data_IF_334701885850
#
_entry.id   IF_334701885850
#
_cell.length_a   1.000
_cell.length_b   1.000
_cell.length_c   1.000
_cell.angle_alpha   90.00
_cell.angle_beta   90.00
_cell.angle_gamma   90.00
#
_symmetry.space_group_name_H-M   'P 1'
#
loop_
_entity.id
_entity.type
_entity.pdbx_description
1 polymer ?
#
# COMPACT_ATOMS: atom_id res chain seq x y z
N UNK A 1 -3.91 28.89 24.62
CA UNK A 1 -3.77 26.79 25.04
C UNK A 1 -2.57 26.61 24.06
N UNK A 2 -1.85 26.46 24.24
CA UNK A 2 -1.06 25.54 23.57
C UNK A 2 -1.79 23.61 23.04
N UNK A 3 -2.17 23.56 21.78
CA UNK A 3 -2.60 22.60 21.35
C UNK A 3 -1.77 21.45 21.59
N UNK A 4 -2.23 20.45 22.28
CA UNK A 4 -1.32 19.36 22.74
C UNK A 4 -0.80 18.74 21.72
N UNK A 5 0.47 18.89 21.78
CA UNK A 5 1.17 17.57 20.25
C UNK A 5 0.44 16.19 20.70
N UNK A 6 0.20 15.66 19.32
CA UNK A 6 -0.15 13.98 18.94
C UNK A 6 0.96 13.21 19.40
N UNK A 7 1.12 12.80 20.91
CA UNK A 7 2.34 11.56 20.97
C UNK A 7 2.51 10.23 20.55
N UNK A 8 3.75 10.04 19.33
CA UNK A 8 3.87 9.10 18.28
C UNK A 8 4.87 8.11 19.13
N UNK A 9 4.70 6.91 18.66
CA UNK A 9 5.68 6.22 18.65
C UNK A 9 6.15 5.46 17.34
N UNK A 10 7.36 5.25 16.81
CA UNK A 10 7.78 4.40 15.41
C UNK A 10 8.24 3.06 16.00
N UNK A 11 7.58 2.03 15.63
CA UNK A 11 7.96 0.30 15.06
C UNK A 11 8.62 0.30 14.25
N UNK A 12 10.46 -0.02 14.31
CA UNK A 12 10.75 -0.03 12.96
C UNK A 12 12.08 0.97 12.74
N UNK A 13 13.23 0.13 12.34
CA UNK A 13 14.78 0.92 12.62
C UNK A 13 15.07 0.78 11.03
N UNK A 14 14.13 0.51 10.38
CA UNK A 14 15.05 0.26 8.98
C UNK A 14 16.05 1.39 8.19
N UNK A 15 16.75 0.81 7.01
CA UNK A 15 17.10 2.08 6.73
C UNK A 15 16.36 3.14 5.61
N UNK A 16 15.38 2.62 5.04
CA UNK A 16 14.24 3.24 4.40
C UNK A 16 13.48 3.98 4.88
N UNK A 17 12.43 2.71 4.80
CA UNK A 17 10.77 3.45 5.25
C UNK A 17 10.65 3.68 7.23
N UNK A 18 11.72 2.94 7.55
CA UNK A 18 11.55 2.93 9.32
C UNK A 18 12.55 4.60 9.32
N UNK A 19 13.82 5.10 8.78
CA UNK A 19 13.71 6.26 8.47
C UNK A 19 13.02 7.29 8.00
N UNK A 20 12.17 6.87 7.01
CA UNK A 20 10.90 7.60 6.43
C UNK A 20 9.92 8.49 7.84
N UNK A 21 9.31 7.42 8.57
CA UNK A 21 8.54 7.55 9.22
C UNK A 21 8.82 7.90 10.85
N UNK A 22 10.37 7.84 10.78
CA UNK A 22 11.05 8.61 12.17
C UNK A 22 11.02 10.12 11.72
N UNK A 23 11.41 10.78 10.55
CA UNK A 23 11.63 11.48 9.68
C UNK A 23 10.26 12.22 9.94
N UNK A 24 9.38 11.81 9.19
CA UNK A 24 8.07 12.50 8.90
C UNK A 24 7.18 13.00 10.55
N UNK A 25 7.34 12.12 11.20
CA UNK A 25 7.06 12.46 12.99
C UNK A 25 8.07 13.24 13.45
N UNK A 26 8.92 13.52 13.05
CA UNK A 26 10.10 14.01 14.22
C UNK A 26 9.89 15.73 13.54
N UNK A 27 9.83 16.02 12.40
CA UNK A 27 10.21 17.01 11.60
C UNK A 27 8.30 17.76 12.12
N UNK A 28 7.93 17.40 12.43
CA UNK A 28 6.32 17.98 12.55
C UNK A 28 6.28 18.97 14.00
N UNK A 29 5.81 20.25 13.74
CA UNK A 29 5.61 20.97 15.47
C UNK A 29 4.20 20.84 15.90
N UNK A 30 3.56 19.47 15.67
CA UNK A 30 2.23 19.16 16.02
C UNK A 30 2.54 17.83 16.74
N UNK A 31 3.56 16.84 16.42
CA UNK A 31 3.54 15.63 16.85
C UNK A 31 4.79 15.83 17.95
N UNK A 32 4.78 14.90 19.25
CA UNK A 32 5.60 14.25 19.42
C UNK A 32 6.16 13.70 19.84
N UNK A 33 7.54 12.83 18.65
CA UNK A 33 7.87 11.46 18.46
C UNK A 33 8.85 11.05 19.94
N UNK A 34 8.05 10.40 20.91
CA UNK A 34 8.32 10.01 22.14
C UNK A 34 9.20 8.87 21.90
N UNK A 35 8.74 7.75 20.94
CA UNK A 35 9.67 6.49 21.44
C UNK A 35 10.28 6.15 19.46
N UNK A 36 11.73 5.52 19.73
CA UNK A 36 11.37 4.43 18.59
C UNK A 36 11.94 3.09 18.45
N UNK A 37 11.24 1.93 18.18
CA UNK A 37 11.51 0.60 18.82
C UNK A 37 12.18 -0.06 17.73
N UNK A 38 13.62 -0.67 17.94
CA UNK A 38 14.27 -1.30 16.88
C UNK A 38 14.85 -3.17 17.58
N UNK A 39 15.28 -3.69 16.68
CA UNK A 39 15.75 -5.13 16.85
C UNK A 39 16.38 -5.45 17.99
N UNK A 40 17.38 -4.15 18.40
CA UNK A 40 18.72 -4.32 19.17
C UNK A 40 18.29 -3.17 19.89
N UNK A 41 19.59 -2.82 21.07
CA UNK A 41 19.38 -1.47 21.83
C UNK A 41 20.56 -0.84 21.03
N UNK A 42 21.63 -1.35 19.77
CA UNK A 42 22.49 -0.35 19.26
C UNK A 42 21.26 0.44 17.71
N UNK A 43 20.87 -0.71 17.42
CA UNK A 43 19.64 0.10 16.12
C UNK A 43 18.77 0.98 17.01
N UNK A 44 18.08 0.70 17.90
CA UNK A 44 17.53 1.23 18.40
C UNK A 44 17.92 3.20 19.08
N UNK A 45 19.06 2.76 19.05
CA UNK A 45 20.15 4.28 20.08
C UNK A 45 20.07 4.78 18.62
N UNK A 46 20.97 4.43 17.38
CA UNK A 46 21.23 4.85 16.38
C UNK A 46 19.75 5.69 15.92
N UNK A 47 18.95 5.34 15.92
CA UNK A 47 17.58 5.98 14.85
C UNK A 47 17.28 7.17 16.17
N UNK A 48 16.97 6.72 17.48
CA UNK A 48 16.46 8.11 17.95
C UNK A 48 17.23 8.65 18.17
N UNK A 49 18.46 8.59 18.30
CA UNK A 49 19.40 9.78 18.48
C UNK A 49 19.28 10.74 16.87
N UNK A 50 19.30 10.29 15.49
CA UNK A 50 19.04 11.06 14.97
C UNK A 50 17.57 11.87 14.75
N UNK A 51 16.80 11.40 15.87
CA UNK A 51 15.50 12.39 15.88
C UNK A 51 14.85 12.45 17.30
N UNK A 52 15.93 12.43 17.93
CA UNK A 52 15.77 12.74 19.48
C UNK A 52 14.46 12.16 20.19
N UNK A 53 14.32 10.95 20.33
CA UNK A 53 13.35 9.97 20.57
C UNK A 53 13.83 9.59 21.59
N UNK A 54 13.26 8.60 22.40
CA UNK A 54 13.57 7.59 23.12
C UNK A 54 14.01 6.32 22.58
N UNK A 55 15.18 5.27 22.95
CA UNK A 55 15.25 4.30 22.24
C UNK A 55 14.53 2.78 23.17
N UNK A 56 13.69 2.19 22.46
CA UNK A 56 13.68 1.27 23.06
C UNK A 56 14.09 -0.76 21.91
N UNK A 57 14.34 -1.25 22.97
CA UNK A 57 14.34 -2.72 22.70
C UNK A 57 13.53 -3.52 22.42
N UNK A 58 12.58 -3.21 23.38
CA UNK A 58 11.26 -4.47 23.62
C UNK A 58 10.24 -3.49 23.43
N UNK A 59 9.49 -3.84 22.34
CA UNK A 59 8.00 -2.70 22.42
C UNK A 59 6.51 -2.57 23.82
N UNK A 60 6.68 -3.86 24.01
CA UNK A 60 5.59 -4.07 25.63
C UNK A 60 6.18 -3.01 26.78
N UNK A 61 7.47 -2.98 26.78
CA UNK A 61 7.97 -1.64 27.98
C UNK A 61 7.84 -0.70 26.78
N UNK A 62 7.95 -0.02 25.37
CA UNK A 62 7.78 1.22 25.06
C UNK A 62 6.21 1.42 25.47
N UNK A 63 5.35 0.37 25.38
CA UNK A 63 3.80 0.83 24.92
C UNK A 63 3.44 1.21 26.60
N UNK A 64 3.94 0.65 27.61
CA UNK A 64 3.33 1.05 28.98
C UNK A 64 3.97 2.22 29.49
N UNK A 65 5.26 2.52 29.05
CA UNK A 65 5.87 3.93 29.96
C UNK A 65 5.84 5.04 29.02
N UNK A 66 5.47 4.86 27.71
CA UNK A 66 5.32 6.31 26.82
C UNK A 66 4.05 6.08 26.43
N UNK A 67 2.81 5.33 26.26
CA UNK A 67 1.16 5.22 26.28
C UNK A 67 1.16 5.98 24.68
N UNK A 68 1.71 5.97 23.80
CA UNK A 68 1.66 6.72 22.45
C UNK A 68 0.10 7.01 22.28
N UNK A 69 0.04 8.10 21.63
CA UNK A 69 -1.61 8.15 20.58
C UNK A 69 -1.78 7.44 19.50
N UNK A 70 -0.72 7.43 18.71
CA UNK A 70 -0.62 6.34 17.72
C UNK A 70 0.93 5.76 17.38
N UNK A 71 0.67 4.47 17.25
CA UNK A 71 2.12 3.78 16.99
C UNK A 71 2.15 3.68 15.41
N UNK A 72 3.16 3.72 15.15
CA UNK A 72 3.67 3.61 13.31
C UNK A 72 4.67 2.18 13.43
N UNK A 73 3.77 1.45 12.69
CA UNK A 73 4.53 0.16 12.65
C UNK A 73 5.15 0.24 10.93
N UNK A 74 6.68 0.15 10.80
CA UNK A 74 7.38 -0.23 9.26
C UNK A 74 8.35 -0.52 9.86
N UNK A 75 8.00 -2.50 9.58
CA UNK A 75 9.40 -3.15 9.57
C UNK A 75 8.91 -3.84 8.55
N UNK A 76 10.03 -5.15 8.70
CA UNK A 76 10.65 -6.28 7.15
C UNK A 76 8.68 -6.39 6.68
N UNK A 77 8.94 -6.47 5.77
CA UNK A 77 7.53 -7.22 5.25
C UNK A 77 6.84 -8.45 5.71
N UNK A 78 7.82 -9.54 6.15
CA UNK A 78 7.20 -10.67 6.69
C UNK A 78 7.32 -10.69 8.26
N UNK A 79 7.19 -9.66 8.70
CA UNK A 79 7.39 -8.67 10.25
C UNK A 79 6.25 -8.52 10.98
N UNK A 80 5.27 -8.20 10.28
CA UNK A 80 4.19 -7.08 9.96
C UNK A 80 3.71 -7.56 11.44
N UNK A 81 3.04 -9.21 11.16
CA UNK A 81 1.88 -9.26 12.16
C UNK A 81 1.92 -9.26 13.87
N UNK A 82 3.23 -10.25 14.04
CA UNK A 82 3.07 -10.18 15.77
C UNK A 82 3.34 -8.64 16.15
N UNK A 83 3.93 -7.74 15.42
CA UNK A 83 4.28 -6.51 16.66
C UNK A 83 2.98 -5.57 16.12
N UNK A 84 2.31 -6.05 15.13
CA UNK A 84 1.09 -5.10 14.76
C UNK A 84 -0.29 -5.89 15.72
N UNK A 85 -0.18 -7.13 16.07
CA UNK A 85 -1.04 -7.80 16.96
C UNK A 85 -0.70 -7.76 18.72
N UNK A 86 0.54 -7.68 18.49
CA UNK A 86 0.82 -6.64 20.19
C UNK A 86 0.05 -5.57 20.77
N UNK A 87 0.19 -4.70 19.59
CA UNK A 87 -0.10 -3.20 19.85
C UNK A 87 -1.58 -3.04 19.60
N UNK A 88 -2.20 -3.49 18.74
CA UNK A 88 -3.65 -4.02 18.39
C UNK A 88 -4.09 -5.00 19.92
N UNK A 89 -3.80 -5.27 20.57
CA UNK A 89 -4.01 -5.63 22.31
C UNK A 89 -3.93 -5.46 23.10
N UNK A 90 -2.57 -4.34 23.22
CA UNK A 90 -2.45 -3.43 23.90
C UNK A 90 -3.80 -2.05 23.72
N UNK A 91 -3.86 -1.88 22.88
CA UNK A 91 -5.37 -0.87 22.58
C UNK A 91 -4.61 0.17 22.06
N UNK A 92 -3.56 0.16 21.40
CA UNK A 92 -3.26 1.29 20.84
C UNK A 92 -3.40 2.13 19.49
N UNK A 93 -4.11 3.00 19.49
CA UNK A 93 -4.14 3.13 17.74
C UNK A 93 -3.13 3.29 16.52
N UNK A 94 -2.95 2.90 15.58
CA UNK A 94 -1.85 2.34 14.61
C UNK A 94 -2.20 2.60 13.09
N UNK A 95 -0.55 3.21 12.78
CA UNK A 95 -0.42 3.22 11.29
C UNK A 95 0.58 2.08 11.18
N UNK A 96 0.13 0.80 9.45
CA UNK A 96 0.94 -0.21 9.30
C UNK A 96 1.56 0.13 8.02
N UNK A 97 2.81 0.00 7.84
CA UNK A 97 3.09 -0.26 6.42
C UNK A 97 2.73 -1.40 5.60
N UNK A 98 2.59 -1.15 4.36
CA UNK A 98 2.07 -2.09 3.62
C UNK A 98 3.66 -3.39 3.10
N UNK A 99 2.69 -4.38 2.83
CA UNK A 99 1.62 -5.45 2.48
C UNK A 99 1.17 -5.45 4.22
N UNK A 100 0.11 -5.11 4.56
CA UNK A 100 -0.36 -5.73 5.62
C UNK A 100 0.13 -6.90 6.04
N UNK A 101 -0.20 -8.20 6.19
CA UNK A 101 0.22 -9.35 6.05
C UNK A 101 0.80 -10.00 4.38
N UNK A 102 1.30 -11.47 4.94
CA UNK A 102 1.49 -12.00 3.70
C UNK A 102 0.00 -13.34 3.57
N UNK A 103 -0.09 -13.39 4.73
CA UNK A 103 -1.07 -14.71 5.22
C UNK A 103 -2.84 -13.81 4.94
N UNK A 104 -3.95 -14.68 4.44
CA UNK A 104 -5.11 -13.76 4.94
C UNK A 104 -5.98 -14.14 6.53
N UNK A 105 -5.48 -15.54 7.43
CA UNK A 105 -5.83 -15.90 8.23
C UNK A 105 -5.27 -14.93 9.13
N UNK A 106 -3.83 -14.33 9.08
CA UNK A 106 -3.17 -13.31 9.30
C UNK A 106 -4.14 -12.06 9.61
N UNK A 107 -4.85 -11.84 8.51
CA UNK A 107 -5.13 -10.28 8.00
C UNK A 107 -6.24 -10.66 8.94
N UNK A 108 -6.74 -11.81 8.90
CA UNK A 108 -8.76 -11.68 9.28
C UNK A 108 -8.46 -11.83 11.14
N UNK A 109 -6.87 -11.80 12.22
CA UNK A 109 -7.08 -11.95 13.39
C UNK A 109 -6.25 -10.47 13.43
N UNK A 110 -5.64 -9.30 12.64
CA UNK A 110 -5.34 -8.68 13.25
C UNK A 110 -6.68 -7.23 12.89
N UNK A 111 -7.37 -7.81 11.82
CA UNK A 111 -9.01 -7.06 12.04
C UNK A 111 -9.70 -7.18 13.05
N UNK A 112 -10.22 -8.65 13.41
CA UNK A 112 -11.18 -8.69 14.31
C UNK A 112 -10.16 -8.12 15.54
N UNK A 113 -9.24 -8.41 15.87
CA UNK A 113 -9.21 -8.27 17.03
C UNK A 113 -8.75 -6.14 17.41
N UNK A 114 -8.40 -5.54 16.59
CA UNK A 114 -8.53 -4.39 16.23
C UNK A 114 -10.21 -3.72 16.18
N UNK A 115 -11.00 -4.22 15.59
CA UNK A 115 -12.73 -4.06 15.49
C UNK A 115 -13.52 -4.51 17.02
N UNK A 116 -13.13 -5.49 17.59
CA UNK A 116 -13.13 -6.07 18.96
C UNK A 116 -13.23 -4.75 19.90
N UNK A 117 -11.74 -3.82 19.50
CA UNK A 117 -11.50 -2.73 20.53
C UNK A 117 -12.08 -1.51 19.96
N UNK A 118 -12.62 -1.15 18.65
CA UNK A 118 -12.85 0.02 18.11
C UNK A 118 -11.51 0.61 17.36
N UNK A 119 -10.65 -0.05 17.36
CA UNK A 119 -9.49 1.01 17.26
C UNK A 119 -9.11 1.66 15.57
N UNK A 120 -8.73 2.65 15.96
CA UNK A 120 -8.13 3.46 15.08
C UNK A 120 -7.01 2.57 14.00
N UNK A 121 -7.32 1.78 12.95
CA UNK A 121 -6.17 1.14 12.41
C UNK A 121 -6.35 1.09 10.75
N UNK A 122 -5.14 1.90 10.56
CA UNK A 122 -5.13 2.16 8.95
C UNK A 122 -3.39 1.59 8.97
N UNK A 123 -3.48 1.54 7.32
CA UNK A 123 -2.69 0.64 6.32
C UNK A 123 -1.67 2.02 5.58
N UNK A 124 -0.44 2.30 5.07
CA UNK A 124 0.33 2.89 3.95
C UNK A 124 -0.01 2.56 2.62
N UNK A 125 -0.93 3.24 2.28
CA UNK A 125 -0.69 3.34 0.89
C UNK A 125 -1.00 4.60 0.41
N UNK A 126 0.32 5.13 0.38
CA UNK A 126 0.90 6.52 0.28
C UNK A 126 0.50 7.18 -1.67
N UNK A 127 0.28 6.21 -2.36
CA UNK A 127 0.32 6.62 -4.00
C UNK A 127 -0.78 7.12 -3.64
N UNK A 128 -2.01 7.13 -3.22
CA UNK A 128 -3.49 7.70 -3.07
C UNK A 128 -3.04 8.86 -2.91
N UNK A 129 -1.65 10.03 -2.50
CA UNK A 129 -1.74 11.16 -2.26
C UNK A 129 -1.06 11.73 -2.93
N UNK A 130 -0.97 11.46 -3.96
CA UNK A 130 0.31 11.50 -5.01
C UNK A 130 -0.71 12.35 -5.65
N UNK A 131 -0.45 14.09 -6.40
CA UNK A 131 -1.17 14.92 -6.74
C UNK A 131 -2.05 14.38 -8.01
N UNK A 132 -0.99 13.77 -8.85
CA UNK A 132 -1.50 13.40 -10.17
C UNK A 132 -2.82 12.34 -9.91
N UNK A 133 -3.14 11.30 -8.47
CA UNK A 133 -3.54 10.46 -8.44
C UNK A 133 -4.96 10.96 -7.90
N UNK A 134 -4.53 12.16 -7.42
CA UNK A 134 -5.80 12.77 -6.32
C UNK A 134 -6.72 13.58 -7.24
N UNK A 135 -5.88 14.21 -8.52
CA UNK A 135 -6.56 14.47 -9.81
C UNK A 135 -7.86 13.47 -10.60
N UNK A 136 -6.69 12.30 -10.72
CA UNK A 136 -7.22 10.98 -11.31
C UNK A 136 -8.51 10.58 -10.52
N UNK A 137 -8.55 10.78 -8.90
CA UNK A 137 -9.78 10.32 -8.33
C UNK A 137 -10.74 11.44 -8.21
N UNK A 138 -10.32 12.80 -8.47
CA UNK A 138 -11.30 13.90 -8.37
C UNK A 138 -11.95 14.09 -9.96
N UNK A 139 -11.31 13.48 -10.79
CA UNK A 139 -11.87 13.68 -12.16
C UNK A 139 -12.57 12.38 -12.29
N UNK A 140 -12.79 11.31 -11.72
CA UNK A 140 -13.58 10.16 -11.75
C UNK A 140 -15.21 10.65 -11.17
N UNK A 141 -14.94 11.35 -9.65
CA UNK A 141 -16.03 11.94 -8.69
C UNK A 141 -16.91 13.09 -9.64
N UNK A 142 -16.09 13.47 -10.06
CA UNK A 142 -16.89 14.38 -11.02
C UNK A 142 -17.42 14.27 -12.14
N UNK A 143 -17.85 12.70 -12.62
CA UNK A 143 -17.95 12.19 -13.94
C UNK A 143 -17.28 12.57 -14.95
N UNK A 144 -16.39 13.35 -15.00
CA UNK A 144 -15.58 13.97 -16.24
C UNK A 144 -14.93 12.62 -17.11
N UNK A 145 -15.18 11.10 -16.88
CA UNK A 145 -14.58 10.05 -17.48
C UNK A 145 -15.90 9.44 -18.22
N UNK A 146 -17.07 9.77 -17.96
CA UNK A 146 -18.45 9.23 -17.84
C UNK A 146 -18.19 7.87 -17.44
N UNK A 147 -18.81 6.64 -18.16
CA UNK A 147 -18.86 5.12 -17.82
C UNK A 147 -17.25 4.97 -17.81
N UNK A 148 -16.61 4.05 -17.01
CA UNK A 148 -15.63 3.52 -17.25
C UNK A 148 -15.74 2.17 -18.03
N UNK A 149 -14.72 2.54 -18.77
CA UNK A 149 -14.68 1.36 -19.92
C UNK A 149 -13.34 0.34 -19.26
N UNK A 150 -12.07 0.62 -20.01
CA UNK A 150 -11.22 -0.09 -18.85
C UNK A 150 -10.11 0.34 -17.78
N UNK A 151 -9.14 0.25 -17.02
CA UNK A 151 -8.46 0.90 -16.97
C UNK A 151 -7.06 -0.10 -16.91
N UNK A 152 -5.73 0.62 -16.49
CA UNK A 152 -4.27 -0.25 -16.76
C UNK A 152 -3.85 0.11 -15.86
N UNK A 153 -2.79 -1.04 -15.07
CA UNK A 153 -1.95 -0.71 -13.69
C UNK A 153 -0.50 -0.88 -14.56
N UNK A 154 0.85 -0.39 -14.56
CA UNK A 154 1.52 -0.83 -14.91
C UNK A 154 2.75 -0.43 -13.87
N UNK A 155 3.23 -1.56 -13.13
CA UNK A 155 4.68 -1.12 -12.34
C UNK A 155 6.04 -1.91 -12.40
N UNK A 156 7.12 -1.60 -13.24
CA UNK A 156 8.42 -1.74 -13.30
C UNK A 156 9.18 -1.42 -11.91
N UNK A 157 9.90 -2.64 -11.34
CA UNK A 157 10.58 -1.98 -10.35
C UNK A 157 12.10 -2.93 -10.06
N UNK A 158 12.78 -3.36 -9.07
CA UNK A 158 13.83 -3.89 -8.72
C UNK A 158 13.47 -4.77 -7.41
N UNK A 159 13.88 -6.15 -7.24
CA UNK A 159 12.86 -6.71 -6.15
C UNK A 159 14.11 -6.14 -4.82
N UNK A 160 12.90 -6.14 -3.70
CA UNK A 160 13.38 -5.95 -2.17
C UNK A 160 14.40 -7.71 -1.70
N UNK A 161 14.01 -7.24 -0.34
CA UNK A 161 14.47 -8.04 0.06
C UNK A 161 14.14 -9.60 0.51
N UNK A 162 12.95 -9.60 0.10
CA UNK A 162 12.00 -10.60 0.80
C UNK A 162 12.02 -12.21 -0.58
N UNK A 163 12.39 -13.12 0.24
CA UNK A 163 12.45 -14.85 -0.55
C UNK A 163 11.32 -15.52 -0.65
N UNK A 164 10.54 -14.60 -0.48
CA UNK A 164 8.68 -14.80 -1.12
C UNK A 164 8.42 -14.82 -2.34
N UNK A 165 8.06 -16.39 -3.18
CA UNK A 165 7.81 -16.52 -4.60
C UNK A 165 7.09 -15.33 -5.38
N UNK A 166 6.05 -14.93 -4.64
CA UNK A 166 5.10 -14.06 -4.77
C UNK A 166 5.86 -12.59 -4.64
N UNK A 167 6.94 -12.11 -3.91
CA UNK A 167 7.16 -11.02 -3.19
C UNK A 167 6.69 -9.67 -4.37
N UNK A 168 7.02 -9.84 -5.20
CA UNK A 168 6.54 -8.70 -6.59
C UNK A 168 5.11 -8.13 -6.38
N UNK A 169 4.26 -9.72 -6.28
CA UNK A 169 2.68 -9.31 -6.04
C UNK A 169 2.25 -8.99 -5.03
N UNK A 170 2.37 -9.07 -3.64
CA UNK A 170 2.05 -9.10 -2.45
C UNK A 170 3.22 -7.76 -2.09
N UNK A 171 4.13 -7.96 -2.33
CA UNK A 171 4.64 -6.58 -1.54
C UNK A 171 4.68 -4.88 -2.76
N UNK A 172 4.69 -5.42 -3.83
CA UNK A 172 4.77 -4.21 -4.39
C UNK A 172 3.20 -3.54 -4.88
N UNK A 173 2.81 -4.77 -5.89
CA UNK A 173 1.60 -4.90 -6.71
C UNK A 173 0.24 -4.42 -5.91
N UNK A 174 0.72 -4.83 -4.23
CA UNK A 174 -0.66 -4.36 -3.85
C UNK A 174 -1.16 -3.11 -3.99
N UNK A 175 -0.19 -1.89 -4.24
CA UNK A 175 -0.35 -0.70 -4.47
C UNK A 175 -1.28 -0.52 -5.81
N UNK A 176 -0.69 -1.24 -6.57
CA UNK A 176 -2.05 -1.67 -7.98
C UNK A 176 -3.08 -2.19 -7.63
N UNK A 177 -3.22 -2.84 -7.49
CA UNK A 177 -4.60 -3.34 -6.29
C UNK A 177 -5.38 -2.68 -5.50
N UNK A 178 -5.38 -2.27 -4.66
CA UNK A 178 -5.31 -0.98 -4.01
C UNK A 178 -5.45 0.36 -5.02
N UNK A 179 -4.85 0.97 -5.55
CA UNK A 179 -4.93 2.12 -6.86
C UNK A 179 -6.02 2.10 -7.13
N UNK A 180 -6.25 0.47 -8.32
CA UNK A 180 -7.22 0.29 -9.21
C UNK A 180 -8.25 0.20 -8.56
N UNK A 181 -8.77 -0.28 -7.44
CA UNK A 181 -9.96 -0.23 -6.50
C UNK A 181 -9.92 1.11 -6.43
N UNK A 182 -9.23 1.85 -5.90
CA UNK A 182 -9.62 3.28 -5.17
C UNK A 182 -10.11 4.27 -6.09
N UNK A 183 -9.83 3.37 -7.87
CA UNK A 183 -10.06 4.36 -8.51
C UNK A 183 -11.52 4.33 -9.57
N UNK A 184 -11.58 2.59 -9.49
CA UNK A 184 -12.36 2.26 -10.52
C UNK A 184 -13.69 1.50 -10.03
N UNK A 185 -13.79 1.37 -8.56
CA UNK A 185 -14.30 0.49 -7.43
C UNK A 185 -13.97 -0.93 -7.47
N UNK A 186 -14.68 -1.82 -6.91
CA UNK A 186 -14.01 -3.07 -6.42
C UNK A 186 -13.90 -4.09 -7.75
N UNK A 187 -13.04 -5.21 -7.50
CA UNK A 187 -12.54 -5.92 -8.66
C UNK A 187 -13.30 -7.10 -8.13
N UNK A 188 -14.08 -7.92 -9.08
CA UNK A 188 -15.07 -9.15 -8.77
C UNK A 188 -14.42 -10.06 -9.54
N UNK A 189 -13.37 -10.22 -10.55
CA UNK A 189 -12.48 -11.11 -10.97
C UNK A 189 -11.67 -10.84 -11.49
N UNK A 190 -10.57 -12.41 -11.56
CA UNK A 190 -8.80 -12.13 -12.14
C UNK A 190 -8.62 -13.39 -13.17
N UNK A 191 -7.63 -12.94 -13.85
CA UNK A 191 -7.67 -14.07 -14.76
C UNK A 191 -5.77 -13.66 -14.66
N UNK A 192 -5.25 -14.35 -14.70
CA UNK A 192 -3.18 -14.31 -14.29
C UNK A 192 -2.21 -15.58 -15.19
N UNK A 193 -1.14 -14.60 -15.93
CA UNK A 193 0.11 -15.36 -16.24
C UNK A 193 1.10 -14.72 -15.47
N UNK A 194 2.03 -15.65 -15.12
CA UNK A 194 3.13 -15.20 -14.44
C UNK A 194 4.82 -15.78 -14.81
N UNK A 195 5.64 -15.41 -15.14
CA UNK A 195 6.82 -15.96 -15.02
C UNK A 195 8.08 -15.40 -14.44
N UNK A 196 9.05 -16.47 -14.20
CA UNK A 196 10.37 -16.79 -13.56
C UNK A 196 11.34 -17.09 -14.34
N UNK A 197 12.24 -15.61 -15.31
CA UNK A 197 12.71 -15.26 -16.73
C UNK A 197 13.92 -15.54 -15.75
N UNK A 198 14.36 -14.70 -15.00
CA UNK A 198 15.11 -14.50 -14.05
C UNK A 198 15.73 -15.00 -13.17
N UNK A 199 14.91 -15.95 -12.61
CA UNK A 199 14.91 -16.74 -11.41
C UNK A 199 14.84 -15.92 -9.86
N UNK A 200 14.26 -15.37 -9.64
CA UNK A 200 14.15 -14.28 -8.39
C UNK A 200 12.41 -14.39 -8.32
N UNK A 201 11.71 -15.79 -8.34
CA UNK A 201 10.17 -16.07 -7.55
C UNK A 201 9.73 -15.88 -8.70
N UNK A 202 8.42 -15.87 -9.08
CA UNK A 202 7.54 -14.84 -10.18
C UNK A 202 7.56 -13.42 -10.07
N UNK A 203 8.14 -13.27 -10.62
CA UNK A 203 8.98 -11.43 -10.88
C UNK A 203 8.33 -10.57 -11.54
N UNK A 204 7.79 -11.89 -12.51
CA UNK A 204 7.46 -10.73 -13.68
C UNK A 204 5.36 -11.49 -13.96
N UNK A 205 4.49 -10.44 -14.20
CA UNK A 205 2.90 -11.30 -14.04
C UNK A 205 2.35 -10.38 -14.77
N UNK A 206 1.29 -10.56 -15.67
CA UNK A 206 0.22 -10.01 -16.09
C UNK A 206 -1.39 -10.57 -15.68
N UNK A 207 -2.23 -9.95 -14.77
CA UNK A 207 -3.61 -10.23 -14.76
C UNK A 207 -4.94 -9.34 -15.32
N UNK A 208 -5.40 -10.03 -15.82
CA UNK A 208 -6.92 -9.23 -16.67
C UNK A 208 -7.83 -9.14 -15.53
N UNK A 209 -8.23 -8.24 -15.58
CA UNK A 209 -9.12 -8.01 -14.23
C UNK A 209 -10.87 -7.61 -14.47
N UNK A 210 -11.97 -7.78 -13.79
CA UNK A 210 -13.20 -7.69 -14.09
C UNK A 210 -13.52 -6.72 -12.91
N UNK A 211 -14.08 -5.34 -12.97
CA UNK A 211 -14.82 -4.93 -12.28
C UNK A 211 -15.98 -4.97 -11.93
N UNK A 212 -16.99 -4.62 -10.86
CA UNK A 212 -17.97 -4.87 -10.51
C UNK A 212 -19.01 -4.23 -11.39
N UNK A 213 -18.46 -2.89 -11.97
CA UNK A 213 -19.37 -1.95 -12.82
C UNK A 213 -19.10 -2.70 -14.27
N UNK A 214 -18.74 -3.71 -14.46
CA UNK A 214 -18.45 -3.91 -15.32
C UNK A 214 -17.54 -3.65 -16.94
N UNK A 215 -16.39 -2.88 -16.14
CA UNK A 215 -15.37 -2.56 -16.84
C UNK A 215 -14.53 -3.65 -16.80
N UNK A 216 -13.85 -3.19 -17.91
CA UNK A 216 -12.22 -4.57 -17.75
C UNK A 216 -11.04 -3.34 -17.13
N UNK A 217 -9.62 -4.39 -16.71
CA UNK A 217 -8.60 -3.71 -16.74
C UNK A 217 -7.15 -4.88 -16.93
N UNK A 218 -5.99 -4.17 -16.67
CA UNK A 218 -4.99 -4.94 -16.36
C UNK A 218 -3.87 -4.40 -15.27
N UNK A 219 -3.41 -5.43 -15.13
CA UNK A 219 -2.43 -4.82 -14.35
C UNK A 219 -0.76 -5.61 -14.53
N UNK A 220 -0.17 -5.23 -14.74
CA UNK A 220 1.59 -5.45 -15.17
C UNK A 220 2.56 -5.31 -14.73
N UNK A 221 2.77 -5.98 -13.46
CA UNK A 221 4.23 -6.16 -12.51
C UNK A 221 5.38 -6.59 -12.94
N UNK A 222 6.40 -6.19 -12.29
CA UNK A 222 7.85 -7.04 -13.11
C UNK A 222 8.89 -6.15 -11.98
N UNK A 223 9.44 -7.29 -11.04
CA UNK A 223 10.52 -7.16 -10.78
C UNK A 223 12.01 -6.85 -11.52
N UNK A 224 12.09 -7.43 -12.92
CA UNK A 224 12.92 -7.52 -13.79
C UNK A 224 13.11 -5.56 -14.69
N UNK A 225 12.16 -4.94 -14.39
CA UNK A 225 12.09 -3.89 -15.10
C UNK A 225 12.94 -2.68 -14.12
N UNK A 226 13.47 -1.87 -14.52
CA UNK A 226 14.14 -0.84 -13.93
C UNK A 226 13.52 0.35 -13.59
N UNK A 227 13.86 0.79 -12.46
CA UNK A 227 13.33 2.08 -12.34
C UNK A 227 13.72 3.39 -12.82
N UNK A 228 14.91 2.99 -13.66
CA UNK A 228 15.31 4.43 -14.11
C UNK A 228 15.00 4.14 -15.54
N UNK A 229 13.61 3.29 -16.71
CA UNK A 229 12.78 3.45 -17.23
C UNK A 229 12.15 4.41 -17.12
N UNK A 230 12.11 5.81 -18.44
CA UNK A 230 10.67 6.50 -18.01
C UNK A 230 9.19 5.73 -18.30
N UNK A 231 8.48 6.48 -17.75
CA UNK A 231 6.70 5.90 -17.50
C UNK A 231 7.24 4.54 -17.14
N UNK A 232 7.79 3.76 -16.13
CA UNK A 232 7.75 2.52 -15.97
C UNK A 232 7.04 2.54 -14.89
N UNK A 233 5.91 3.56 -14.68
CA UNK A 233 4.86 3.60 -13.46
C UNK A 233 3.60 4.27 -14.24
N UNK A 234 2.76 3.56 -14.25
CA UNK A 234 1.32 3.96 -15.62
C UNK A 234 0.35 3.74 -14.53
N UNK A 235 -0.67 4.69 -14.67
CA UNK A 235 -2.16 4.32 -14.50
C UNK A 235 -2.63 5.05 -15.61
N UNK A 236 -3.97 4.29 -16.47
CA UNK A 236 -4.76 5.05 -17.03
C UNK A 236 -5.76 4.92 -16.71
N UNK A 237 -7.24 5.56 -16.91
CA UNK A 237 -8.45 5.34 -16.84
C UNK A 237 -9.24 5.62 -17.97
N UNK A 238 -9.63 5.07 -18.95
CA UNK A 238 -10.53 5.39 -19.71
C UNK A 238 -11.77 4.80 -19.58
N UNK A 239 -12.74 6.08 -20.05
CA UNK A 239 -14.27 6.33 -19.76
C UNK A 239 -15.12 6.70 -21.56
N UNK A 240 -16.05 6.78 -21.07
CA UNK A 240 -17.23 6.78 -22.60
C UNK A 240 -16.69 8.60 -22.59
N UNK A 241 -16.57 8.84 -21.59
CA UNK A 241 -15.80 10.54 -21.85
C UNK A 241 -14.79 11.44 -21.93
N UNK A 242 -14.33 10.25 -21.39
CA UNK A 242 -12.85 11.03 -21.59
C UNK A 242 -11.85 9.89 -20.86
N UNK A 243 -10.35 10.43 -20.97
CA UNK A 243 -9.36 9.54 -20.39
C UNK A 243 -8.04 10.26 -19.50
N UNK A 244 -7.86 9.62 -18.56
CA UNK A 244 -6.65 10.08 -17.55
C UNK A 244 -5.84 9.08 -17.88
N UNK A 245 -4.57 9.99 -17.74
CA UNK A 245 -3.10 8.82 -17.61
C UNK A 245 -2.66 10.01 -16.64
N UNK A 246 -2.14 8.59 -15.93
CA UNK A 246 -1.21 9.29 -14.70
C UNK A 246 0.26 8.76 -14.94
N UNK A 247 1.52 8.84 -14.89
CA UNK A 247 2.70 8.75 -15.35
C UNK A 247 3.72 9.04 -13.94
N UNK A 248 4.79 7.61 -13.69
CA UNK A 248 5.50 7.73 -12.42
C UNK A 248 4.87 8.64 -11.40
N UNK A 249 3.95 8.08 -10.55
CA UNK A 249 3.04 8.32 -9.60
C UNK A 249 3.13 10.02 -8.98
N UNK A 250 3.55 10.49 -9.59
CA UNK A 250 4.26 11.91 -8.83
C UNK A 250 4.48 13.28 -10.05
N UNK A 251 4.67 12.40 -11.28
CA UNK A 251 5.32 13.08 -12.10
C UNK A 251 4.69 13.95 -13.24
N UNK A 252 3.61 13.20 -13.32
CA UNK A 252 2.31 13.51 -14.45
C UNK A 252 1.01 13.30 -14.66
N UNK A 253 -0.42 14.31 -14.77
CA UNK A 253 -1.32 13.69 -14.78
C UNK A 253 -1.70 14.70 -16.51
N UNK A 254 -2.60 13.78 -17.62
CA UNK A 254 -3.21 14.09 -18.19
C UNK A 254 -4.63 13.54 -18.40
N UNK A 255 -5.17 14.59 -19.00
CA UNK A 255 -6.94 14.14 -19.12
C UNK A 255 -7.26 14.50 -20.39
N UNK A 256 -8.02 13.84 -21.13
CA UNK A 256 -8.63 14.46 -22.68
C UNK A 256 -9.76 13.69 -22.42
N UNK A 257 -10.63 14.80 -23.38
CA UNK A 257 -11.99 14.53 -23.06
C UNK A 257 -12.72 13.74 -24.51
N UNK A 258 -13.15 13.25 -24.57
CA UNK A 258 -13.33 11.83 -25.63
C UNK A 258 -13.77 12.87 -27.24
N UNK A 259 -13.36 12.46 -28.09
CA UNK A 259 -13.30 13.29 -29.29
C UNK A 259 -12.54 14.60 -29.22
N UNK A 260 -11.68 15.09 -28.47
CA UNK A 260 -10.78 16.13 -28.52
C UNK A 260 -9.21 15.81 -28.86
N UNK A 261 -8.28 16.86 -29.48
CA UNK A 261 -7.24 16.02 -29.54
C UNK A 261 -6.43 17.09 -28.61
N UNK A 262 -6.96 17.73 -27.87
CA UNK A 262 -6.59 18.79 -26.81
C UNK A 262 -6.29 17.94 -25.29
N UNK A 263 -5.38 18.35 -24.96
CA UNK A 263 -5.52 17.36 -23.55
C UNK A 263 -5.11 18.42 -22.37
N UNK A 264 -5.57 18.44 -21.21
CA UNK A 264 -4.96 19.12 -19.81
C UNK A 264 -4.01 18.36 -19.50
N UNK A 265 -2.52 19.07 -19.05
CA UNK A 265 -2.01 18.55 -18.13
C UNK A 265 -1.74 19.06 -17.01
N UNK A 266 -1.12 18.29 -15.91
CA UNK A 266 -0.73 18.76 -14.87
C UNK A 266 0.60 18.52 -14.62
N UNK A 267 1.79 18.76 -14.25
CA UNK A 267 3.31 18.56 -14.42
C UNK A 267 3.77 19.74 -12.97
N UNK A 268 4.38 19.23 -11.86
CA UNK A 268 4.64 20.13 -10.85
C UNK A 268 5.86 21.08 -11.61
N UNK A 269 5.26 22.27 -11.71
CA UNK A 269 6.35 23.42 -11.66
C UNK A 269 7.32 23.26 -11.35
N UNK A 270 8.60 24.60 -11.67
CA UNK A 270 10.09 24.51 -11.12
C UNK A 270 10.08 24.60 -9.63
N UNK A 271 9.18 25.03 -9.16
CA UNK A 271 9.80 25.62 -7.82
C UNK A 271 8.85 24.58 -6.47
N UNK A 272 7.63 23.68 -7.11
CA UNK A 272 7.21 22.70 -6.78
C UNK A 272 7.79 21.63 -6.42
N UNK A 273 8.96 21.45 -5.08
CA UNK A 273 9.30 20.35 -4.55
C UNK A 273 8.36 19.33 -4.17
N UNK A 274 7.62 19.93 -3.37
CA UNK A 274 6.56 18.88 -2.55
C UNK A 274 5.79 18.03 -3.57
N UNK A 275 5.07 18.59 -4.64
CA UNK A 275 4.35 17.42 -4.94
C UNK A 275 5.74 16.60 -6.78
N UNK A 276 6.89 17.30 -6.24
CA UNK A 276 7.80 16.31 -7.23
C UNK A 276 8.39 15.39 -6.61
N UNK A 277 8.34 15.26 -5.15
CA UNK A 277 8.89 14.53 -4.15
C UNK A 277 8.14 13.19 -3.99
N UNK A 278 8.84 11.88 -4.13
CA UNK A 278 7.53 10.51 -3.85
C UNK A 278 7.40 10.72 -2.40
N UNK A 279 8.29 10.72 -2.01
CA UNK A 279 8.01 10.60 -0.07
C UNK A 279 7.00 11.48 0.69
N UNK A 280 6.65 12.66 -0.38
CA UNK A 280 5.70 13.61 -0.09
C UNK A 280 4.29 13.53 0.02
N UNK A 281 3.97 11.89 -0.56
CA UNK A 281 2.87 11.62 -0.49
C UNK A 281 2.42 10.42 1.01
N UNK A 282 3.91 10.45 1.34
CA UNK A 282 3.82 9.87 2.99
C UNK A 282 3.51 10.90 4.17
N UNK A 283 4.34 12.36 3.33
CA UNK A 283 3.82 13.14 4.48
C UNK A 283 2.82 13.78 3.93
N UNK A 284 1.74 13.62 3.36
CA UNK A 284 0.41 14.02 3.05
C UNK A 284 -0.54 12.85 3.39
N UNK A 285 0.14 11.29 3.03
CA UNK A 285 -1.21 10.72 4.10
C UNK A 285 -1.06 10.94 5.83
N UNK A 286 0.15 10.81 6.51
CA UNK A 286 0.36 11.77 7.72
C UNK A 286 -0.45 12.29 8.15
N UNK A 287 -0.21 13.90 7.64
CA UNK A 287 -1.35 15.17 7.62
C UNK A 287 -2.80 14.39 7.55
N UNK A 288 -3.14 13.55 6.79
CA UNK A 288 -4.56 13.22 7.04
C UNK A 288 -5.09 12.12 7.93
N UNK A 289 -4.18 11.61 8.14
CA UNK A 289 -4.06 10.20 9.30
C UNK A 289 -4.38 10.69 10.74
N UNK A 290 -3.25 12.06 10.60
CA UNK A 290 -3.17 12.77 12.33
C UNK A 290 -4.44 13.74 12.59
N UNK A 291 -5.43 14.40 11.86
CA UNK A 291 -6.05 15.48 11.50
C UNK A 291 -7.41 13.73 11.83
N UNK A 292 -7.68 13.08 10.82
CA UNK A 292 -8.69 12.15 11.39
C UNK A 292 -8.62 11.34 12.83
N UNK A 293 -7.50 11.25 13.44
CA UNK A 293 -7.23 10.71 14.60
C UNK A 293 -7.90 12.13 15.15
N UNK A 294 -6.81 13.15 15.27
CA UNK A 294 -7.54 13.93 16.46
C UNK A 294 -9.08 14.46 16.56
N UNK A 295 -9.89 14.24 15.22
CA UNK A 295 -11.35 14.18 14.90
C UNK A 295 -12.11 13.57 15.16
N UNK A 296 -11.45 12.27 15.43
CA UNK A 296 -11.90 10.91 16.16
C UNK A 296 -12.78 10.19 14.84
N UNK A 297 -12.15 10.61 13.42
CA UNK A 297 -13.04 9.87 11.98
C UNK A 297 -12.03 8.31 12.14
N UNK A 298 -13.02 7.98 11.31
CA UNK A 298 -11.74 6.77 10.71
C UNK A 298 -11.15 6.92 10.12
N UNK A 299 -9.92 5.94 9.57
CA UNK A 299 -8.46 6.71 9.35
C UNK A 299 -8.58 6.33 7.83
N UNK A 300 -7.86 7.25 6.94
CA UNK A 300 -8.50 8.14 5.82
C UNK A 300 -8.08 6.62 4.96
N UNK A 301 -6.98 5.56 5.65
CA UNK A 301 -6.73 4.25 4.61
C UNK A 301 -7.20 3.40 5.42
N UNK A 302 -8.33 2.76 5.97
CA UNK A 302 -8.56 1.59 6.63
C UNK A 302 -7.67 0.37 6.00
N UNK A 303 -6.87 -0.52 7.63
CA UNK A 303 -6.18 -1.42 7.30
C UNK A 303 -7.03 -2.89 6.84
N UNK A 304 -8.40 -2.70 6.54
CA UNK A 304 -9.10 -3.62 5.58
C UNK A 304 -8.42 -2.98 3.93
N UNK A 305 -8.42 -1.94 3.28
CA UNK A 305 -7.54 -1.93 2.25
C UNK A 305 -6.50 -3.09 1.83
N UNK A 306 -5.36 -3.33 2.86
CA UNK A 306 -4.23 -4.12 3.04
C UNK A 306 -4.87 -5.19 2.89
N UNK A 307 -5.77 -5.91 3.48
CA UNK A 307 -6.41 -7.07 3.53
C UNK A 307 -7.06 -7.62 2.34
N UNK A 308 -7.86 -6.64 1.38
CA UNK A 308 -8.33 -6.63 0.16
C UNK A 308 -7.66 -6.90 -0.57
N UNK A 309 -6.42 -5.92 -0.61
CA UNK A 309 -5.20 -6.04 -1.98
C UNK A 309 -4.70 -7.28 -1.59
N UNK A 310 -4.17 -8.18 -0.50
CA UNK A 310 -4.12 -9.30 -0.06
C UNK A 310 -4.64 -10.73 -0.73
N UNK A 311 -6.23 -10.32 -0.30
CA UNK A 311 -7.03 -11.54 -1.26
C UNK A 311 -6.95 -11.52 -2.72
N UNK A 312 -7.16 -10.32 -3.22
CA UNK A 312 -7.11 -10.12 -4.99
C UNK A 312 -5.58 -10.60 -5.28
N UNK A 313 -4.40 -10.04 -4.31
CA UNK A 313 -3.16 -10.72 -4.63
C UNK A 313 -3.25 -12.76 -4.86
N UNK A 314 -3.77 -13.25 -3.82
CA UNK A 314 -3.85 -14.06 -3.84
C UNK A 314 -5.16 -14.94 -4.78
N UNK A 315 -5.99 -14.47 -5.01
CA UNK A 315 -6.59 -14.96 -6.22
C UNK A 315 -6.20 -14.96 -7.68
N UNK A 316 -4.91 -13.98 -7.99
CA UNK A 316 -4.13 -13.76 -8.74
C UNK A 316 -3.54 -14.94 -8.77
N UNK A 317 -2.74 -15.24 -7.80
CA UNK A 317 -2.01 -16.32 -7.49
C UNK A 317 -2.81 -17.98 -7.86
N UNK A 318 -3.79 -18.35 -7.37
CA UNK A 318 -4.70 -19.09 -7.53
C UNK A 318 -5.21 -19.00 -8.99
N UNK A 319 -5.34 -18.10 -9.64
CA UNK A 319 -5.96 -18.43 -11.08
C UNK A 319 -4.77 -18.49 -12.31
N UNK A 320 -3.43 -18.10 -11.96
CA UNK A 320 -1.71 -18.74 -12.47
C UNK A 320 -2.03 -19.81 -11.87
N UNK A 321 -2.18 -20.45 -10.75
CA UNK A 321 -1.85 -21.62 -10.34
C UNK A 321 -2.74 -23.00 -11.26
N UNK A 322 -4.10 -22.38 -11.75
CA UNK A 322 -5.31 -23.48 -11.84
C UNK A 322 -5.49 -23.49 -13.35
N UNK A 323 -5.14 -21.98 -14.05
CA UNK A 323 -5.00 -21.36 -15.33
C UNK A 323 -6.50 -20.92 -15.61
N UNK A 324 -7.35 -21.04 -14.20
CA UNK A 324 -8.82 -20.46 -14.78
C UNK A 324 -8.82 -19.12 -14.17
N UNK A 325 -10.29 -18.26 -14.35
CA UNK A 325 -10.66 -17.07 -13.74
C UNK A 325 -11.29 -17.50 -12.12
N UNK A 326 -10.77 -16.27 -11.09
CA UNK A 326 -11.33 -16.77 -9.99
C UNK A 326 -11.79 -15.67 -9.84
N UNK A 327 -13.34 -15.95 -9.21
CA UNK A 327 -14.46 -14.83 -8.76
C UNK A 327 -13.65 -14.25 -7.27
N UNK A 328 -13.89 -13.20 -7.12
CA UNK A 328 -13.36 -12.72 -5.67
C UNK A 328 -14.64 -11.77 -5.28
N UNK A 329 -15.14 -12.38 -4.02
CA UNK A 329 -16.40 -11.84 -3.41
C UNK A 329 -15.53 -10.07 -3.31
N UNK A 330 -16.95 -9.40 -3.13
CA UNK A 330 -16.63 -8.13 -2.50
C UNK A 330 -16.49 -8.30 -1.12
N UNK A 331 -15.71 -7.31 -0.59
CA UNK A 331 -15.56 -6.97 1.18
C UNK A 331 -16.60 -6.19 1.51
N UNK A 332 -18.00 -7.56 1.95
CA UNK A 332 -18.85 -7.33 2.83
C UNK A 332 -18.53 -6.32 4.15
N UNK A 333 -17.60 -6.09 4.39
CA UNK A 333 -17.10 -5.28 5.84
C UNK A 333 -16.79 -6.36 7.17
N UNK A 334 -17.79 -7.68 6.68
CA UNK A 334 -17.18 -9.16 7.46
C UNK A 334 -15.91 -9.95 7.70
N UNK A 335 -15.67 -10.39 8.46
CA UNK A 335 -14.37 -10.86 9.05
C UNK A 335 -14.71 -12.35 8.40
N UNK A 336 -15.91 -12.93 7.94
CA UNK A 336 -16.29 -14.31 7.31
C UNK A 336 -16.54 -14.26 6.00
N UNK A 337 -16.10 -13.69 5.22
CA UNK A 337 -16.32 -13.25 3.75
C UNK A 337 -15.22 -13.79 2.20
N UNK A 338 -14.23 -14.61 3.11
CA UNK A 338 -13.59 -14.54 2.10
C UNK A 338 -12.80 -16.48 1.82
N UNK A 339 -13.49 -16.91 1.03
CA UNK A 339 -12.63 -18.16 0.71
C UNK A 339 -11.10 -18.00 0.65
N UNK A 340 -10.78 -19.25 1.78
CA UNK A 340 -9.15 -19.50 1.99
C UNK A 340 -8.81 -20.07 0.68
N UNK A 341 -8.38 -19.85 -0.39
CA UNK A 341 -7.93 -20.22 -0.84
C UNK A 341 -6.17 -21.28 -0.94
N UNK A 342 -6.44 -22.63 -0.47
CA UNK A 342 -5.18 -23.13 0.12
C UNK A 342 -4.37 -23.02 -1.11
N UNK A 343 -3.43 -22.23 -0.91
CA UNK A 343 -1.77 -22.23 -1.30
C UNK A 343 -1.08 -23.48 -1.31
N UNK A 344 -1.09 -24.67 -2.48
CA UNK A 344 -0.38 -25.83 -2.20
C UNK A 344 0.89 -25.16 -1.73
N UNK A 345 1.87 -25.89 -0.82
CA UNK A 345 3.15 -25.09 -1.19
C UNK A 345 4.02 -26.00 -1.53
N UNK A 346 4.38 -25.13 -2.84
CA UNK A 346 6.03 -25.63 -3.62
C UNK A 346 5.58 -26.56 -4.49
N UNK A 347 5.05 -26.34 -5.67
CA UNK A 347 5.46 -26.57 -6.69
C UNK A 347 6.57 -26.17 -7.26
N UNK A 348 7.65 -26.56 -7.00
CA UNK A 348 9.09 -26.07 -8.14
C UNK A 348 8.69 -26.14 -9.02
N UNK A 349 9.45 -24.96 -10.22
CA UNK A 349 9.00 -25.18 -11.41
C UNK A 349 9.67 -26.38 -12.02
N UNK A 350 9.72 -27.15 -13.06
CA UNK A 350 10.07 -28.09 -13.15
C UNK A 350 11.40 -27.89 -13.94
N UNK A 351 12.39 -28.59 -13.36
CA UNK A 351 13.40 -28.23 -14.33
C UNK A 351 14.21 -28.25 -15.23
N UNK A 352 14.32 -27.89 -16.39
CA UNK A 352 14.73 -27.65 -17.78
C UNK A 352 16.06 -28.64 -17.54
N UNK A 353 16.09 -29.56 -17.82
CA UNK A 353 17.74 -30.48 -18.69
C UNK A 353 17.91 -29.27 -19.72
N UNK A 354 19.02 -29.08 -19.63
CA UNK A 354 20.12 -28.20 -20.30
C UNK A 354 20.60 -29.25 -21.72
N UNK A 355 19.96 -29.20 -22.60
CA UNK A 355 21.01 -29.72 -23.69
C UNK A 355 21.55 -28.95 -24.52
#
# INVERSE_FOLDING_TARGET
MTKQRTKVAVVGTGPWWGREHARVYAERPDVDLCAVVGSTPERAAARAQEVRATPYSDLGEMLERERPDLVSVCLANEAHFEPTLEVIRAGFPLLVEKPLVFDLDEADVLLREAEARSLFFAINFNHRYATPVAMAADAVRAGDLGELVFATWRFGGEPGTSSHPHANLIETQCHGLDMLEHLCGPIDSVTAQMTDKTGRGWSTLVAALHFASGAVGSLVGSYDSSYAYPATHTVELNGTSGRVLVEDTVQRYTFTRAGSEVSSVWQAGYFNDTDRQFHQTFDKHVDDLLQALREGRPPPVHARAGRRALALAHAIIHSFQTGTRIDVPPDDGSARGAASYELSSGARPPQRHRK
#
